data_IF_296833384272
#
_entry.id   IF_296833384272
#
_cell.length_a   1.000
_cell.length_b   1.000
_cell.length_c   1.000
_cell.angle_alpha   90.00
_cell.angle_beta   90.00
_cell.angle_gamma   90.00
#
_symmetry.space_group_name_H-M   'P 1'
#
loop_
_entity.id
_entity.type
_entity.pdbx_description
1 polymer ?
#
# COMPACT_ATOMS: atom_id res chain seq x y z
N UNK A 1 16.03 -7.31 -9.24
CA UNK A 1 15.03 -8.69 -8.86
C UNK A 1 14.93 -9.59 -9.62
N UNK A 2 15.40 -11.24 -8.99
CA UNK A 2 15.04 -12.29 -9.41
C UNK A 2 14.09 -12.71 -10.43
N UNK A 3 13.65 -12.07 -11.93
CA UNK A 3 12.34 -12.13 -12.21
C UNK A 3 12.19 -13.96 -12.27
N UNK A 4 12.74 -14.47 -13.03
CA UNK A 4 12.30 -15.74 -12.64
C UNK A 4 11.64 -16.47 -11.62
N UNK A 5 12.22 -16.32 -10.05
CA UNK A 5 12.08 -16.76 -9.13
C UNK A 5 11.14 -16.22 -9.14
N UNK A 6 9.94 -14.72 -9.42
CA UNK A 6 9.15 -14.13 -8.85
C UNK A 6 7.93 -14.87 -9.57
N UNK A 7 8.04 -15.54 -11.35
CA UNK A 7 7.42 -15.97 -11.59
C UNK A 7 7.08 -17.01 -11.10
N UNK A 8 8.30 -17.60 -10.73
CA UNK A 8 7.42 -19.23 -10.25
C UNK A 8 7.22 -19.36 -9.06
N UNK A 9 6.76 -18.34 -7.67
CA UNK A 9 6.04 -18.30 -7.25
C UNK A 9 4.65 -17.96 -7.36
N UNK A 10 4.52 -16.72 -8.35
CA UNK A 10 3.34 -16.54 -8.88
C UNK A 10 2.41 -17.48 -9.41
N UNK A 11 3.07 -18.91 -10.34
CA UNK A 11 2.77 -19.72 -10.42
C UNK A 11 2.41 -20.55 -10.08
N UNK A 12 2.70 -20.83 -8.89
CA UNK A 12 2.54 -21.47 -7.46
C UNK A 12 0.98 -21.21 -6.97
N UNK A 13 1.34 -20.59 -6.43
CA UNK A 13 -0.45 -19.85 -6.38
C UNK A 13 -1.14 -19.78 -6.99
N UNK A 14 -0.73 -19.57 -8.65
CA UNK A 14 -2.29 -19.91 -9.70
C UNK A 14 -2.25 -21.07 -9.65
N UNK A 15 -1.60 -21.90 -9.64
CA UNK A 15 -1.63 -23.80 -9.75
C UNK A 15 -2.89 -24.00 -8.03
N UNK A 16 -2.16 -23.58 -7.20
CA UNK A 16 -2.81 -23.86 -5.58
C UNK A 16 -2.85 -23.04 -4.68
N UNK A 17 -4.30 -22.78 -4.42
CA UNK A 17 -4.31 -21.62 -3.39
C UNK A 17 -3.67 -21.82 -2.24
N UNK A 18 -3.00 -23.26 -1.47
CA UNK A 18 -2.35 -23.92 -0.72
C UNK A 18 -0.96 -24.06 -0.87
N UNK A 19 -0.59 -23.30 -2.37
CA UNK A 19 0.90 -23.48 -2.16
C UNK A 19 1.93 -22.92 -1.26
N UNK A 20 2.55 -23.40 -1.02
CA UNK A 20 3.68 -22.84 0.19
C UNK A 20 5.21 -22.47 -0.45
N UNK A 21 5.23 -20.88 -1.23
CA UNK A 21 6.90 -20.98 -1.81
C UNK A 21 8.17 -21.61 -0.75
N UNK A 22 9.23 -21.95 -1.34
CA UNK A 22 10.54 -22.76 -0.92
C UNK A 22 10.63 -21.63 0.99
N UNK A 23 11.57 -22.60 1.61
CA UNK A 23 11.72 -21.72 2.46
C UNK A 23 12.90 -21.13 2.12
N UNK A 24 13.10 -19.45 2.68
CA UNK A 24 14.18 -18.77 2.78
C UNK A 24 15.09 -18.80 3.35
N UNK A 25 16.61 -18.68 3.30
CA UNK A 25 17.45 -18.44 4.83
C UNK A 25 18.53 -16.91 4.09
N UNK A 26 17.44 -16.18 4.68
CA UNK A 26 17.84 -14.79 4.94
C UNK A 26 16.78 -13.55 5.88
N UNK A 27 17.33 -12.42 5.68
CA UNK A 27 16.01 -11.52 6.60
C UNK A 27 15.87 -10.51 6.19
N UNK A 28 14.91 -9.89 6.70
CA UNK A 28 13.48 -8.70 5.98
C UNK A 28 13.74 -8.19 7.00
N UNK A 29 13.74 -6.66 6.45
CA UNK A 29 12.91 -4.84 7.47
C UNK A 29 11.64 -5.18 6.76
N UNK A 30 10.63 -5.18 6.74
CA UNK A 30 9.55 -4.55 6.58
C UNK A 30 8.91 -3.52 7.20
N UNK A 31 8.29 -2.21 6.30
CA UNK A 31 7.89 -1.58 6.76
C UNK A 31 6.63 -1.28 6.24
N UNK A 32 5.90 -0.12 6.93
CA UNK A 32 4.30 -0.69 6.43
C UNK A 32 3.50 1.13 7.90
N UNK A 33 2.64 1.18 7.63
CA UNK A 33 1.98 2.38 8.12
C UNK A 33 0.89 2.05 9.43
N UNK A 34 1.17 2.08 10.51
CA UNK A 34 0.18 1.17 11.04
C UNK A 34 -1.21 2.09 11.23
N UNK A 35 -2.57 1.57 11.50
CA UNK A 35 -3.93 1.75 12.10
C UNK A 35 -4.69 2.38 10.74
N UNK A 36 -4.74 1.59 9.63
CA UNK A 36 -5.02 1.93 8.37
C UNK A 36 -5.74 0.39 8.09
N UNK A 37 -6.77 0.39 7.33
CA UNK A 37 -7.20 -1.02 6.66
C UNK A 37 -6.16 -1.16 5.50
N UNK A 38 -5.80 -0.28 4.43
CA UNK A 38 -5.13 -0.47 3.58
C UNK A 38 -3.92 -1.74 3.60
N UNK A 39 -3.45 -1.97 4.91
CA UNK A 39 -2.26 -2.59 5.40
C UNK A 39 -3.07 -4.29 5.70
N UNK A 40 -4.17 -4.51 6.37
CA UNK A 40 -4.93 -5.51 7.44
C UNK A 40 -3.70 -6.82 6.67
N UNK A 41 -3.71 -7.26 4.94
CA UNK A 41 -2.85 -8.11 4.37
C UNK A 41 -2.09 -8.69 5.19
N UNK A 42 -0.74 -7.52 6.34
CA UNK A 42 0.16 -7.70 6.70
C UNK A 42 0.05 -8.48 8.18
N UNK A 43 -1.22 -7.96 8.83
CA UNK A 43 -1.93 -8.51 9.91
C UNK A 43 -2.12 -9.91 9.68
N UNK A 44 -3.04 -10.28 8.95
CA UNK A 44 -3.13 -11.95 8.70
C UNK A 44 -2.10 -12.47 8.16
N UNK A 45 -1.11 -12.02 7.77
CA UNK A 45 0.13 -12.97 7.59
C UNK A 45 0.78 -12.88 8.88
N UNK A 46 1.01 -12.58 9.58
CA UNK A 46 1.28 -12.52 11.05
C UNK A 46 0.97 -13.37 11.78
N UNK A 47 -0.80 -13.23 11.99
CA UNK A 47 -1.55 -13.75 12.68
C UNK A 47 -1.46 -15.39 12.17
N UNK A 48 -1.34 -15.28 10.98
CA UNK A 48 -1.56 -16.72 10.02
C UNK A 48 -0.19 -17.86 10.21
N UNK A 49 0.91 -16.72 10.33
CA UNK A 49 2.18 -17.54 10.27
C UNK A 49 2.52 -17.71 8.83
N UNK A 50 2.11 -17.02 7.81
CA UNK A 50 2.51 -17.22 6.91
C UNK A 50 4.27 -16.54 6.16
N UNK A 51 4.97 -16.02 7.13
CA UNK A 51 6.48 -15.75 7.39
C UNK A 51 6.62 -16.87 7.76
N UNK A 52 6.63 -17.42 8.88
CA UNK A 52 7.34 -18.54 9.60
C UNK A 52 7.26 -19.66 8.47
N UNK A 53 6.38 -19.98 7.73
CA UNK A 53 6.65 -21.36 7.09
C UNK A 53 7.68 -21.59 5.81
N UNK A 54 8.08 -20.26 5.55
CA UNK A 54 8.98 -19.81 4.60
C UNK A 54 10.00 -19.55 5.19
N UNK A 55 10.59 -19.54 7.10
CA UNK A 55 12.02 -19.16 7.14
C UNK A 55 12.11 -17.65 8.17
N UNK A 56 11.23 -16.56 7.69
CA UNK A 56 11.15 -15.59 8.35
C UNK A 56 10.33 -15.70 9.32
N UNK A 57 11.48 -15.45 10.52
CA UNK A 57 10.89 -15.28 11.65
C UNK A 57 10.80 -14.05 12.70
N UNK A 58 9.69 -13.51 13.08
CA UNK A 58 9.71 -12.62 13.49
C UNK A 58 10.47 -12.03 14.61
N UNK A 59 10.91 -11.36 15.06
CA UNK A 59 12.22 -10.50 15.95
C UNK A 59 13.99 -11.07 16.08
N UNK A 60 13.50 -12.60 15.26
CA UNK A 60 15.05 -13.11 14.34
C UNK A 60 15.77 -12.67 13.48
N UNK A 61 14.93 -12.96 12.01
CA UNK A 61 15.34 -12.49 10.91
C UNK A 61 14.33 -11.87 10.01
N UNK A 62 13.18 -11.82 10.73
CA UNK A 62 12.09 -10.59 9.87
C UNK A 62 11.88 -9.55 11.19
N UNK A 63 12.30 -8.21 10.65
CA UNK A 63 11.53 -7.06 11.73
C UNK A 63 10.25 -6.54 10.81
N UNK A 64 9.01 -5.99 12.03
CA UNK A 64 8.23 -5.34 11.08
C UNK A 64 8.49 -3.81 11.48
N UNK A 65 8.47 -2.70 10.47
CA UNK A 65 8.56 -1.38 11.37
C UNK A 65 7.27 -0.38 10.60
N UNK A 66 7.24 -0.17 11.76
CA UNK A 66 5.91 0.64 11.65
C UNK A 66 6.59 2.00 11.81
N UNK A 67 5.76 2.67 10.36
CA UNK A 67 5.74 4.33 10.58
C UNK A 67 4.43 5.21 10.51
N UNK A 68 4.44 6.13 11.07
CA UNK A 68 3.49 6.69 10.95
C UNK A 68 2.94 8.07 9.63
N UNK A 69 3.83 8.07 8.69
CA UNK A 69 4.26 8.69 7.19
C UNK A 69 4.57 8.33 6.21
N UNK A 70 4.48 8.30 5.49
CA UNK A 70 4.89 8.19 3.71
C UNK A 70 6.45 8.44 3.90
N UNK A 71 6.47 9.69 4.06
CA UNK A 71 7.92 10.52 3.89
C UNK A 71 8.94 9.60 4.29
N UNK A 72 8.56 8.98 6.23
CA UNK A 72 9.37 8.49 6.92
C UNK A 72 9.87 7.29 6.19
N UNK A 73 8.86 6.67 5.37
CA UNK A 73 9.70 4.97 4.52
C UNK A 73 10.14 5.28 3.51
N UNK A 74 10.06 6.17 3.00
CA UNK A 74 10.54 6.73 1.67
C UNK A 74 12.77 6.95 2.28
N UNK A 75 12.35 7.93 3.49
CA UNK A 75 13.59 8.48 3.79
C UNK A 75 14.19 6.92 4.41
N UNK A 76 13.61 5.90 4.71
CA UNK A 76 14.28 4.97 5.67
C UNK A 76 14.84 3.70 4.35
N UNK A 77 14.03 4.03 3.00
CA UNK A 77 14.66 3.60 1.34
C UNK A 77 15.73 4.03 1.06
N UNK A 78 16.13 5.14 1.34
CA UNK A 78 16.96 5.98 1.10
C UNK A 78 18.29 5.63 2.12
N UNK A 79 18.11 5.63 3.18
CA UNK A 79 19.32 5.32 4.17
C UNK A 79 19.37 3.99 4.10
N UNK A 80 18.85 2.90 3.55
CA UNK A 80 18.85 1.38 3.62
C UNK A 80 18.39 1.28 5.18
N UNK A 81 17.16 1.94 5.38
CA UNK A 81 17.48 1.39 6.43
C UNK A 81 15.85 -0.11 6.51
N UNK A 82 15.12 -0.21 5.36
CA UNK A 82 14.34 -1.26 5.36
C UNK A 82 14.63 -1.61 4.01
N UNK A 83 14.10 -3.05 3.53
CA UNK A 83 14.47 -3.61 2.56
C UNK A 83 12.77 -3.47 1.83
N UNK A 84 11.82 -3.75 2.36
CA UNK A 84 10.40 -4.05 1.72
C UNK A 84 9.38 -2.93 2.23
N UNK A 85 8.94 -2.37 2.00
CA UNK A 85 7.61 -2.13 2.63
C UNK A 85 6.15 -2.10 1.23
N UNK A 86 5.14 -2.07 2.11
CA UNK A 86 3.65 -1.07 1.48
C UNK A 86 3.93 0.24 1.77
N UNK A 87 3.20 0.88 0.60
CA UNK A 87 2.88 2.24 0.50
C UNK A 87 1.77 2.37 -0.70
N UNK A 88 1.04 3.74 -0.97
CA UNK A 88 0.16 3.90 -1.44
C UNK A 88 0.92 3.54 -3.04
N UNK A 89 0.48 4.00 -4.18
CA UNK A 89 0.07 4.12 -5.22
C UNK A 89 1.37 5.17 -5.65
N UNK A 90 0.39 6.42 -5.64
CA UNK A 90 0.66 7.90 -5.52
C UNK A 90 2.44 7.89 -5.05
N UNK A 91 2.72 7.92 -3.84
CA UNK A 91 4.18 7.97 -3.18
C UNK A 91 5.03 7.04 -3.56
N UNK A 92 4.69 5.36 -4.30
CA UNK A 92 5.46 4.45 -4.75
C UNK A 92 6.01 5.05 -5.89
N UNK A 93 5.06 5.53 -6.66
CA UNK A 93 5.76 6.31 -8.05
C UNK A 93 6.53 7.47 -8.10
N UNK A 94 6.12 8.17 -7.18
CA UNK A 94 6.34 9.71 -7.33
C UNK A 94 8.52 9.20 -6.39
N UNK A 95 8.30 8.45 -5.81
CA UNK A 95 9.68 7.68 -4.90
C UNK A 95 10.52 7.21 -6.05
N UNK A 96 9.89 6.13 -7.00
CA UNK A 96 10.26 5.43 -7.94
C UNK A 96 11.32 6.27 -9.33
N UNK A 97 10.07 7.40 -9.56
CA UNK A 97 10.44 8.18 -10.21
C UNK A 97 11.59 9.08 -10.24
N UNK A 98 11.52 10.06 -8.67
CA UNK A 98 12.76 10.56 -8.12
C UNK A 98 13.94 9.70 -7.73
N UNK A 99 13.99 8.38 -7.43
CA UNK A 99 15.23 7.72 -7.04
C UNK A 99 15.96 7.05 -8.46
N UNK A 100 15.43 7.42 -9.56
CA UNK A 100 15.90 6.60 -11.11
C UNK A 100 15.33 4.74 -11.19
N UNK A 101 14.61 4.36 -9.92
CA UNK A 101 13.85 3.06 -10.48
C UNK A 101 15.00 2.54 -9.57
N UNK A 102 15.42 2.91 -8.59
CA UNK A 102 16.31 2.04 -7.39
C UNK A 102 15.64 0.78 -6.47
N UNK A 103 14.10 1.12 -6.69
CA UNK A 103 12.52 0.43 -6.32
C UNK A 103 12.18 -0.66 -7.27
N UNK A 104 11.89 -2.03 -6.63
CA UNK A 104 10.72 -2.82 -7.63
C UNK A 104 9.74 -2.72 -7.03
N UNK A 105 8.56 -2.26 -7.98
CA UNK A 105 6.83 -2.76 -7.55
C UNK A 105 6.97 -4.46 -7.41
N UNK A 106 6.36 -4.95 -6.39
CA UNK A 106 6.30 -6.59 -6.82
C UNK A 106 4.98 -6.85 -6.60
N UNK A 107 3.84 -6.14 -6.10
CA UNK A 107 2.66 -6.78 -6.15
C UNK A 107 1.48 -5.52 -5.42
N UNK A 108 0.70 -5.62 -5.84
CA UNK A 108 -0.90 -4.94 -4.70
C UNK A 108 -0.88 -5.75 -3.75
N UNK A 109 -1.52 -4.85 -2.64
CA UNK A 109 -1.82 -5.75 -1.51
C UNK A 109 -3.23 -5.98 -1.06
N UNK A 110 -3.68 -4.51 -1.29
CA UNK A 110 -5.19 -4.54 -1.26
C UNK A 110 -6.05 -3.74 -2.91
N UNK A 111 -7.04 -4.44 -3.36
CA UNK A 111 -7.98 -3.38 -4.31
C UNK A 111 -9.06 -2.46 -3.73
N UNK A 112 -9.55 -1.14 -4.09
CA UNK A 112 -10.24 -0.79 -3.26
C UNK A 112 -9.57 0.03 -1.79
N UNK A 113 -10.85 0.48 -1.24
CA UNK A 113 -10.64 0.89 0.15
C UNK A 113 -10.86 1.98 0.74
N UNK A 114 -11.13 2.87 -0.49
CA UNK A 114 -11.53 4.12 -0.09
C UNK A 114 -12.97 4.36 -0.89
N UNK A 115 -13.25 5.19 0.00
CA UNK A 115 -14.72 5.80 -0.57
C UNK A 115 -15.13 7.30 -0.08
N UNK A 116 -15.51 8.10 -1.26
CA UNK A 116 -16.28 8.99 -0.59
C UNK A 116 -17.61 8.68 0.25
N UNK A 117 -17.89 9.73 1.55
CA UNK A 117 -18.58 9.22 2.69
C UNK A 117 -19.38 10.78 3.03
N UNK A 118 -20.84 10.54 3.01
CA UNK A 118 -21.06 11.95 3.44
C UNK A 118 -22.30 11.57 4.96
N UNK A 119 -22.79 12.48 5.21
CA UNK A 119 -23.51 12.96 6.51
C UNK A 119 -25.18 11.61 5.84
N UNK A 120 -25.31 11.35 6.85
CA UNK A 120 -27.20 10.46 6.95
C UNK A 120 -28.14 11.27 6.65
N UNK A 121 -28.96 11.41 5.64
CA UNK A 121 -29.53 12.76 5.99
C UNK A 121 -29.30 14.16 5.18
N UNK A 122 -28.30 13.88 4.43
CA UNK A 122 -27.63 15.12 4.01
C UNK A 122 -28.99 15.22 2.35
N UNK A 123 -28.57 16.55 2.01
CA UNK A 123 -29.18 16.51 0.18
C UNK A 123 -28.07 16.40 -0.60
N UNK A 124 -27.49 15.10 -0.39
CA UNK A 124 -26.45 14.79 -1.43
C UNK A 124 -27.24 13.18 -1.53
N UNK A 125 -27.42 12.89 -2.45
CA UNK A 125 -28.23 11.60 -3.29
C UNK A 125 -27.23 11.28 -4.32
N UNK A 126 -26.07 12.58 -5.26
CA UNK A 126 -26.26 12.01 -6.36
C UNK A 126 -24.59 12.69 -6.22
N UNK A 127 -23.41 12.23 -7.30
CA UNK A 127 -22.79 12.73 -7.79
C UNK A 127 -22.47 14.41 -7.98
N UNK A 128 -23.91 14.85 -8.22
CA UNK A 128 -23.93 15.84 -9.13
C UNK A 128 -23.96 16.95 -7.73
N UNK A 129 -24.97 16.77 -6.91
CA UNK A 129 -25.26 17.64 -5.61
C UNK A 129 -23.67 17.77 -5.08
N UNK A 130 -22.43 17.21 -5.38
CA UNK A 130 -21.43 17.90 -4.16
C UNK A 130 -20.13 18.88 -6.06
N UNK A 131 -20.90 19.56 -6.57
CA UNK A 131 -20.77 20.37 -7.29
C UNK A 131 -20.96 21.98 -6.05
N UNK A 132 -19.88 22.65 -6.55
CA UNK A 132 -19.49 23.83 -5.23
C UNK A 132 -19.39 23.17 -3.68
N UNK A 133 -19.21 22.34 -3.72
CA UNK A 133 -19.10 21.97 -2.44
C UNK A 133 -17.84 21.72 -2.28
N UNK A 134 -17.63 21.53 -0.37
CA UNK A 134 -16.23 20.88 0.12
C UNK A 134 -16.19 19.64 0.64
N UNK A 135 -15.01 18.94 0.39
CA UNK A 135 -14.67 17.89 0.20
C UNK A 135 -13.56 17.87 1.45
N UNK A 136 -13.18 16.86 2.19
CA UNK A 136 -12.47 16.67 3.21
C UNK A 136 -11.86 15.43 2.22
N UNK A 137 -10.54 15.61 2.14
CA UNK A 137 -9.24 15.04 1.81
C UNK A 137 -8.18 14.55 2.72
N UNK A 138 -7.64 13.56 2.74
CA UNK A 138 -6.26 12.82 3.15
C UNK A 138 -4.96 14.04 3.26
N UNK A 139 -5.32 15.12 2.14
CA UNK A 139 -3.81 16.06 1.63
C UNK A 139 -3.76 15.95 0.30
N UNK A 140 -3.25 17.31 0.14
CA UNK A 140 -2.59 16.89 -2.02
C UNK A 140 -1.63 16.35 -1.79
N UNK A 141 -1.72 15.52 -3.18
CA UNK A 141 -0.73 14.73 -3.20
C UNK A 141 -1.31 12.77 -2.94
N UNK A 142 -1.97 13.02 -2.21
CA UNK A 142 -2.80 11.53 -1.96
C UNK A 142 -3.27 10.77 -3.25
N UNK A 143 -3.35 9.53 -3.11
CA UNK A 143 -4.23 9.02 -4.04
C UNK A 143 -5.75 9.40 -4.01
N UNK A 144 -5.93 9.55 -3.03
CA UNK A 144 -7.64 10.23 -3.02
C UNK A 144 -7.51 11.50 -3.28
N UNK A 145 -6.45 12.56 -3.40
CA UNK A 145 -6.47 13.57 -4.14
C UNK A 145 -6.06 13.55 -5.76
N UNK A 146 -5.77 12.53 -5.94
CA UNK A 146 -5.90 11.67 -7.45
C UNK A 146 -7.01 11.68 -8.15
N UNK A 147 -8.15 10.47 -7.10
CA UNK A 147 -9.24 10.18 -7.61
C UNK A 147 -9.81 11.30 -7.67
N UNK A 148 -10.47 12.09 -6.73
CA UNK A 148 -11.13 13.74 -6.09
C UNK A 148 -10.83 14.49 -7.60
N UNK A 149 -9.64 14.26 -7.99
CA UNK A 149 -9.53 15.31 -9.63
C UNK A 149 -10.02 14.87 -10.79
N UNK A 150 -9.90 13.57 -10.60
CA UNK A 150 -10.20 12.84 -12.10
C UNK A 150 -12.11 12.76 -11.77
N UNK A 151 -12.84 12.54 -10.81
CA UNK A 151 -13.73 12.28 -10.29
C UNK A 151 -14.43 13.40 -10.69
N UNK A 152 -14.26 14.55 -10.33
CA UNK A 152 -14.79 15.78 -10.08
C UNK A 152 -14.29 16.69 -11.32
N UNK A 153 -13.78 16.01 -12.59
CA UNK A 153 -13.86 16.80 -13.91
C UNK A 153 -15.01 17.29 -14.29
N UNK A 154 -14.84 18.73 -14.01
CA UNK A 154 -15.51 19.87 -14.52
C UNK A 154 -16.45 20.12 -13.85
N UNK A 155 -16.53 20.24 -12.43
CA UNK A 155 -16.97 20.43 -11.20
C UNK A 155 -16.31 21.48 -10.23
N UNK A 156 -17.15 22.88 -9.85
CA UNK A 156 -16.68 23.17 -8.86
C UNK A 156 -16.01 22.92 -6.96
N UNK A 157 -14.82 22.16 -7.07
CA UNK A 157 -14.87 21.37 -5.65
C UNK A 157 -13.51 22.22 -5.34
N UNK A 158 -14.16 22.01 -3.90
CA UNK A 158 -13.00 22.91 -2.73
C UNK A 158 -12.15 21.71 -2.02
N UNK A 159 -11.43 21.56 -2.37
CA UNK A 159 -10.84 20.48 -1.14
C UNK A 159 -9.92 21.04 0.10
N UNK A 160 -10.46 20.52 1.21
CA UNK A 160 -10.16 20.90 2.42
C UNK A 160 -9.01 19.72 3.49
#
# INVERSE_FOLDING_TARGET
MDEKYYRDIIKGFEGSPDYKPPHVNGSLRFAYIDGNIHYLAIYVAQKEGYFEEIGLVPEKNLQFLKYRSRLAITNAFEHREIDAATLGTTPVLRYRMNSNGRIHIVSAVNSGGTSLVVKAGSDVDSIDDLNGKKIATPGFGSCQDVLMRKMFEGFEIKTV
#
